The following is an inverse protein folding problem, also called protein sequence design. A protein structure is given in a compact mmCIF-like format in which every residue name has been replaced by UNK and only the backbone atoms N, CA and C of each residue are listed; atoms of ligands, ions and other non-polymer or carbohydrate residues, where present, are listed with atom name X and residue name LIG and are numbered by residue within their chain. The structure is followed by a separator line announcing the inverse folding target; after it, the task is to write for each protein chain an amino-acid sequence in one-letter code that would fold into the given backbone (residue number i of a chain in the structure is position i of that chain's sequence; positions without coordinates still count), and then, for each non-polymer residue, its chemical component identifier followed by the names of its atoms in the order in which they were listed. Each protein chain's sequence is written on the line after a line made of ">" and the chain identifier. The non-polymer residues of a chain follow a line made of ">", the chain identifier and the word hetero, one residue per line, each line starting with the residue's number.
data_IF_647728525658
#
_entry.id   IF_647728525658
#
_cell.length_a   1.000
_cell.length_b   1.000
_cell.length_c   1.000
_cell.angle_alpha   90.00
_cell.angle_beta   90.00
_cell.angle_gamma   90.00
#
_symmetry.space_group_name_H-M   'P 1'
#
loop_
_entity.id
_entity.type
_entity.pdbx_description
1 polymer ?
#
# COMPACT_ATOMS: atom_id res chain seq x y z
N UNK A 1 19.10 -2.02 -2.44
CA UNK A 1 18.52 -2.39 -3.74
C UNK A 1 17.21 -3.57 -3.77
N UNK A 2 17.77 -4.94 -2.88
CA UNK A 2 17.67 -6.58 -3.16
C UNK A 2 15.92 -6.05 -1.71
N UNK A 3 16.18 -5.59 -0.80
CA UNK A 3 15.31 -4.73 0.77
C UNK A 3 14.16 -4.66 -0.34
N UNK A 4 14.34 -3.18 -1.00
CA UNK A 4 13.47 -2.00 -1.41
C UNK A 4 12.26 -3.18 -2.68
N UNK A 5 12.84 -4.17 -3.09
CA UNK A 5 12.47 -5.09 -4.14
C UNK A 5 11.35 -6.19 -3.13
N UNK A 6 11.86 -6.28 -2.34
CA UNK A 6 10.91 -7.66 -1.17
C UNK A 6 10.01 -6.58 -0.67
N UNK A 7 10.08 -5.53 -0.36
CA UNK A 7 8.81 -4.47 -0.09
C UNK A 7 8.10 -4.13 -0.88
N UNK A 8 8.24 -4.03 -2.23
CA UNK A 8 7.62 -3.85 -2.95
C UNK A 8 7.02 -4.80 -3.68
N UNK A 9 7.36 -6.37 -3.76
CA UNK A 9 6.62 -7.66 -3.64
C UNK A 9 5.70 -7.96 -2.28
N UNK A 10 6.13 -7.06 -0.92
CA UNK A 10 5.24 -7.18 0.18
C UNK A 10 3.97 -6.43 -0.39
N UNK A 11 4.18 -5.05 -0.49
CA UNK A 11 3.17 -4.04 -1.06
C UNK A 11 2.40 -4.23 -2.37
N UNK A 12 2.69 -5.32 -2.75
CA UNK A 12 1.83 -5.60 -3.81
C UNK A 12 1.07 -6.58 -3.53
N UNK A 13 1.09 -7.46 -2.74
CA UNK A 13 0.25 -8.70 -2.47
C UNK A 13 -0.66 -7.72 -1.07
N UNK A 14 0.00 -6.51 0.07
CA UNK A 14 -1.11 -5.55 0.65
C UNK A 14 -2.22 -4.86 0.01
N UNK A 15 -1.58 -4.49 -1.28
CA UNK A 15 -2.86 -3.53 -2.34
C UNK A 15 -3.96 -4.85 -2.97
N UNK A 16 -3.49 -6.43 -3.48
CA UNK A 16 -4.59 -6.82 -3.63
C UNK A 16 -5.38 -7.44 -2.55
N UNK A 17 -5.03 -7.53 -0.89
CA UNK A 17 -5.63 -7.60 0.77
C UNK A 17 -6.44 -6.41 0.39
N UNK A 18 -6.11 -5.38 0.28
CA UNK A 18 -6.95 -4.51 0.95
C UNK A 18 -8.41 -4.14 -0.05
N UNK A 19 -8.34 -4.30 -1.13
CA UNK A 19 -9.56 -4.52 -1.96
C UNK A 19 -10.11 -5.42 -2.03
N UNK A 20 -9.40 -6.70 -2.30
CA UNK A 20 -10.48 -8.26 -2.87
C UNK A 20 -10.55 -9.12 -2.17
N UNK A 21 -9.44 -9.06 -1.04
CA UNK A 21 -9.29 -10.51 -0.43
C UNK A 21 -9.49 -10.31 1.04
N UNK A 22 -9.76 -9.13 1.90
CA UNK A 22 -9.56 -8.71 2.76
C UNK A 22 -9.65 -9.45 4.23
N UNK A 23 -8.75 -10.37 3.94
CA UNK A 23 -7.50 -11.07 5.33
C UNK A 23 -7.04 -10.21 6.12
N UNK A 24 -7.11 -8.70 5.86
CA UNK A 24 -6.53 -7.88 6.83
C UNK A 24 -5.08 -7.66 7.23
N UNK A 25 -4.37 -8.38 6.13
CA UNK A 25 -2.81 -8.55 6.58
C UNK A 25 -2.12 -6.91 5.98
N UNK A 26 -3.03 -6.08 5.20
CA UNK A 26 -2.57 -4.91 4.94
C UNK A 26 -2.18 -3.37 5.49
N UNK A 27 -2.89 -4.23 7.42
CA UNK A 27 -3.05 -3.49 8.35
C UNK A 27 -1.74 -3.07 8.50
N UNK A 28 -1.51 -1.48 9.23
CA UNK A 28 -0.08 -1.40 9.42
C UNK A 28 0.59 -2.39 10.64
N UNK A 29 -0.36 -2.58 11.70
CA UNK A 29 -0.34 -3.63 12.71
C UNK A 29 0.80 -5.08 11.95
N UNK A 30 0.25 -5.20 10.88
CA UNK A 30 0.91 -6.69 10.63
C UNK A 30 2.10 -6.34 9.57
N UNK A 31 1.91 -5.45 8.54
CA UNK A 31 2.71 -4.86 7.99
C UNK A 31 4.22 -4.10 8.47
N UNK A 32 3.97 -3.62 9.81
CA UNK A 32 5.41 -3.41 10.38
C UNK A 32 5.96 -4.16 10.69
N UNK A 33 5.77 -5.17 11.34
CA UNK A 33 6.93 -6.39 11.44
C UNK A 33 7.31 -6.97 10.56
N UNK A 34 6.39 -6.79 9.04
CA UNK A 34 6.95 -7.54 8.24
C UNK A 34 8.41 -6.62 7.39
N UNK A 35 7.75 -5.50 7.09
CA UNK A 35 8.84 -4.46 6.77
C UNK A 35 10.15 -4.82 7.97
N UNK A 36 10.17 -5.01 9.07
CA UNK A 36 11.28 -4.69 10.70
C UNK A 36 11.85 -5.82 9.56
N UNK A 37 11.17 -7.39 9.55
CA UNK A 37 11.81 -8.56 9.21
C UNK A 37 12.89 -8.26 7.96
N UNK A 38 12.18 -7.75 6.29
CA UNK A 38 13.29 -7.77 5.45
C UNK A 38 14.38 -6.48 5.97
N UNK A 39 14.14 -5.49 6.80
CA UNK A 39 15.15 -4.43 6.87
C UNK A 39 16.21 -4.80 7.84
N UNK A 40 15.61 -6.41 8.84
CA UNK A 40 16.42 -6.48 9.68
C UNK A 40 16.45 -5.98 10.98
N UNK A 41 15.29 -5.32 11.38
CA UNK A 41 15.37 -5.38 12.75
C UNK A 41 12.96 -5.39 12.66
N UNK A 42 13.22 -6.17 13.49
CA UNK A 42 12.00 -7.01 13.86
C UNK A 42 11.05 -5.93 14.79
N UNK A 43 12.12 -5.55 16.00
CA UNK A 43 11.27 -4.66 17.04
C UNK A 43 11.17 -3.68 16.90
N UNK A 44 11.64 -2.26 16.46
CA UNK A 44 11.48 -1.37 15.63
C UNK A 44 10.72 -1.31 14.50
N UNK A 45 10.36 -2.68 13.91
CA UNK A 45 9.10 -2.67 13.06
C UNK A 45 7.77 -2.77 13.60
N UNK A 46 7.89 -3.52 14.79
CA UNK A 46 6.89 -4.00 15.62
C UNK A 46 6.24 -2.79 16.54
N UNK A 47 7.42 -1.87 16.78
CA UNK A 47 6.79 -0.46 17.57
C UNK A 47 6.76 0.12 16.57
N UNK A 48 6.93 0.44 15.55
CA UNK A 48 6.58 1.66 14.43
C UNK A 48 5.18 1.02 13.68
N UNK A 49 5.16 -0.03 13.60
CA UNK A 49 3.44 -0.77 13.13
C UNK A 49 1.93 -0.59 14.31
N UNK A 50 2.66 -0.84 15.63
CA UNK A 50 2.15 -0.21 16.41
C UNK A 50 1.66 1.11 16.56
N UNK A 51 2.38 1.62 16.80
CA UNK A 51 2.44 3.73 16.26
C UNK A 51 1.44 3.65 15.12
N UNK A 52 1.79 3.65 14.14
CA UNK A 52 1.08 3.54 12.95
C UNK A 52 -0.68 2.97 12.96
N UNK A 53 -0.58 1.84 13.30
CA UNK A 53 -2.04 1.81 13.83
C UNK A 53 -2.70 2.50 14.33
N UNK A 54 -2.21 2.77 15.38
CA UNK A 54 -2.47 3.38 16.49
C UNK A 54 -3.25 5.02 15.67
N UNK A 55 -2.30 5.25 15.11
CA UNK A 55 -2.22 6.90 14.89
C UNK A 55 -3.19 6.82 13.70
N UNK A 56 -3.62 5.85 12.90
CA UNK A 56 -4.49 6.05 11.89
C UNK A 56 -5.66 4.84 12.43
N UNK A 57 -5.72 4.49 13.81
CA UNK A 57 -7.81 4.28 13.75
C UNK A 57 -8.45 5.07 13.59
N UNK A 58 -9.28 4.60 12.74
CA UNK A 58 -10.28 5.75 12.45
C UNK A 58 -10.21 5.97 10.94
N UNK A 59 -9.27 5.96 10.41
CA UNK A 59 -9.00 6.28 8.75
C UNK A 59 -9.44 4.85 8.01
N UNK A 60 -10.75 4.57 8.14
CA UNK A 60 -11.43 3.85 7.34
C UNK A 60 -12.35 4.22 6.14
N UNK A 61 -12.31 3.32 4.46
CA UNK A 61 -12.99 4.31 3.77
C UNK A 61 -14.32 3.90 4.03
N UNK A 62 -15.23 5.40 4.15
CA UNK A 62 -16.54 4.83 4.12
C UNK A 62 -17.12 5.85 2.76
N UNK A 63 -18.10 5.58 2.20
CA UNK A 63 -19.22 6.45 1.20
C UNK A 63 -18.58 6.79 0.58
N UNK A 64 -17.67 6.11 -0.30
CA UNK A 64 -16.83 6.51 -1.60
C UNK A 64 -15.63 7.62 -1.14
N UNK A 65 -15.26 7.92 0.15
CA UNK A 65 -14.04 9.14 0.53
C UNK A 65 -13.16 8.14 0.79
N UNK A 66 -12.40 8.21 -0.18
CA UNK A 66 -10.64 7.51 0.31
C UNK A 66 -9.94 7.89 1.28
N UNK A 67 -9.92 7.38 2.43
CA UNK A 67 -8.91 8.41 3.28
C UNK A 67 -7.57 8.30 2.63
N UNK A 68 -6.50 8.75 3.47
CA UNK A 68 -5.18 9.10 3.17
C UNK A 68 -4.66 7.16 3.10
N UNK A 69 -3.56 6.98 2.54
CA UNK A 69 -3.86 4.94 2.33
C UNK A 69 -2.56 4.46 3.55
N UNK A 70 -3.18 4.19 4.45
CA UNK A 70 -2.48 3.73 5.75
C UNK A 70 -1.19 2.28 5.64
N UNK A 71 -1.56 1.70 4.56
CA UNK A 71 -0.71 0.72 3.97
C UNK A 71 0.82 1.24 3.85
N UNK A 72 0.56 1.93 2.55
CA UNK A 72 2.03 2.60 2.15
C UNK A 72 2.32 3.58 2.81
N UNK A 73 1.59 4.60 3.58
CA UNK A 73 2.32 5.08 4.52
C UNK A 73 2.87 4.31 5.99
N UNK A 74 2.16 3.11 6.58
CA UNK A 74 2.88 2.40 7.21
C UNK A 74 4.05 1.76 6.69
N UNK A 75 4.25 1.06 5.48
CA UNK A 75 5.40 0.75 4.69
C UNK A 75 6.60 1.48 4.89
N UNK A 76 6.25 2.81 4.41
CA UNK A 76 7.58 3.84 4.13
C UNK A 76 7.85 4.13 5.19
N UNK A 77 6.88 4.55 6.27
CA UNK A 77 7.35 5.34 7.08
C UNK A 77 7.75 4.15 8.44
N UNK A 78 7.80 3.11 7.96
CA UNK A 78 8.43 2.00 9.11
C UNK A 78 10.05 1.04 8.25
N UNK A 79 9.94 1.69 7.10
CA UNK A 79 10.98 1.72 6.43
C UNK A 79 11.99 3.04 6.94
N UNK A 80 11.99 4.09 7.19
CA UNK A 80 12.26 5.24 7.65
C UNK A 80 12.43 5.20 8.94
N UNK A 81 11.93 4.95 9.67
CA UNK A 81 12.29 4.56 11.17
C UNK A 81 13.18 3.54 11.47
N UNK A 82 13.23 3.08 10.20
CA UNK A 82 14.58 1.92 10.50
C UNK A 82 15.50 2.27 9.97
N UNK A 83 15.74 2.89 8.60
CA UNK A 83 16.97 3.15 8.19
C UNK A 83 17.74 4.62 8.66
N UNK A 84 16.73 5.20 8.81
CA UNK A 84 17.18 6.54 9.56
C UNK A 84 17.42 6.68 11.09
N UNK A 85 16.96 5.73 11.68
CA UNK A 85 16.86 5.38 13.51
C UNK A 85 15.87 5.94 14.24
N UNK A 86 15.31 7.31 13.43
CA UNK A 86 14.25 7.90 14.29
C UNK A 86 12.78 7.32 14.47
N UNK A 87 12.84 7.90 15.31
CA UNK A 87 11.98 7.58 16.15
C UNK A 87 10.32 7.40 15.83
N UNK A 88 9.36 6.08 16.25
CA UNK A 88 8.57 5.65 15.69
C UNK A 88 7.34 6.84 15.57
N UNK A 89 7.53 8.14 16.15
CA UNK A 89 6.63 9.53 16.01
C UNK A 89 6.75 10.06 14.66
N UNK A 90 8.09 10.54 14.79
CA UNK A 90 8.82 10.79 13.75
C UNK A 90 8.41 10.36 12.57
N UNK A 91 8.29 9.27 12.13
CA UNK A 91 8.26 8.14 10.95
C UNK A 91 6.55 8.66 10.36
N UNK A 92 5.90 8.81 11.23
CA UNK A 92 4.84 9.18 11.25
C UNK A 92 4.66 10.04 10.38
N UNK A 93 4.85 11.38 10.67
CA UNK A 93 4.98 13.09 9.72
C UNK A 93 5.76 12.49 8.68
N UNK A 94 6.80 11.86 8.42
CA UNK A 94 7.50 11.46 6.99
C UNK A 94 6.92 10.50 6.39
N UNK A 95 5.29 9.62 7.10
CA UNK A 95 5.04 8.93 6.20
C UNK A 95 3.43 9.51 5.62
N UNK A 96 2.83 10.52 6.00
CA UNK A 96 1.81 11.68 5.80
C UNK A 96 1.80 11.91 4.23
N UNK A 97 2.92 12.52 3.95
CA UNK A 97 3.20 12.61 2.30
C UNK A 97 3.11 11.82 1.60
N UNK A 98 3.73 10.18 1.78
CA UNK A 98 3.35 9.47 0.27
C UNK A 98 2.25 8.36 0.59
N UNK A 99 1.52 8.48 2.19
CA UNK A 99 0.10 7.85 1.75
C UNK A 99 -0.79 8.84 1.29
N UNK A 100 -0.98 9.92 1.41
CA UNK A 100 -1.97 11.05 0.70
C UNK A 100 -1.76 11.11 -0.97
N UNK A 101 -0.08 10.66 -1.25
CA UNK A 101 0.04 10.40 -2.52
C UNK A 101 -0.57 9.40 -3.58
N UNK A 102 -0.72 8.12 -2.30
CA UNK A 102 -0.90 6.69 -3.51
C UNK A 102 -2.55 6.69 -2.94
N UNK A 103 -3.36 7.77 -2.00
CA UNK A 103 -4.59 8.13 -2.20
C UNK A 103 -4.86 8.47 -3.40
N UNK A 104 -4.30 9.97 -3.81
CA UNK A 104 -4.86 10.41 -4.66
C UNK A 104 -4.54 9.52 -6.26
N UNK A 105 -3.55 8.70 -6.24
CA UNK A 105 -3.05 7.63 -7.22
C UNK A 105 -4.49 6.41 -7.33
N UNK A 106 -4.89 5.89 -6.06
CA UNK A 106 -5.92 5.06 -5.71
C UNK A 106 -7.45 5.49 -6.59
N UNK A 107 -7.55 7.23 -6.23
CA UNK A 107 -8.64 7.59 -6.64
C UNK A 107 -8.52 7.56 -8.19
N UNK A 108 -7.36 8.31 -8.57
CA UNK A 108 -7.11 8.50 -10.13
C UNK A 108 -7.45 6.81 -10.83
N UNK A 109 -6.84 6.19 -9.97
CA UNK A 109 -6.96 3.94 -10.52
C UNK A 109 -8.67 3.91 -11.23
N UNK A 110 -9.36 4.61 -9.90
CA UNK A 110 -10.48 3.84 -9.81
C UNK A 110 -11.47 4.65 -10.73
N UNK A 111 -11.24 5.94 -10.57
CA UNK A 111 -11.66 6.52 -12.08
C UNK A 111 -11.47 6.33 -13.46
N UNK A 112 -10.42 5.80 -13.32
CA UNK A 112 -9.52 5.45 -14.94
C UNK A 112 -10.54 3.80 -15.15
N UNK A 113 -10.63 3.42 -13.91
CA UNK A 113 -11.73 1.99 -14.07
C UNK A 113 -13.19 1.89 -14.22
N UNK A 114 -13.65 2.86 -13.85
CA UNK A 114 -15.22 3.55 -14.59
C UNK A 114 -15.54 2.96 -15.73
N UNK A 115 -15.00 3.25 -16.99
CA UNK A 115 -15.18 2.81 -18.26
C UNK A 115 -15.00 0.98 -18.79
N UNK A 116 -14.17 0.92 -17.28
CA UNK A 116 -13.77 -0.98 -17.72
C UNK A 116 -15.02 -1.50 -17.45
N UNK A 117 -16.02 -0.85 -16.28
CA UNK A 117 -17.20 -1.56 -16.24
C UNK A 117 -18.16 -1.39 -17.08
N UNK A 118 -18.42 -0.82 -18.23
CA UNK A 118 -19.35 -0.95 -18.99
C UNK A 118 -19.06 -1.89 -19.95
N UNK A 119 -17.75 -2.57 -20.48
CA UNK A 119 -17.52 -3.73 -20.61
C UNK A 119 -17.50 -5.18 -19.95
N UNK A 120 -17.54 -5.24 -18.73
CA UNK A 120 -18.27 -6.15 -17.63
C UNK A 120 -19.90 -6.37 -17.65
N UNK A 121 -20.45 -4.84 -17.83
CA UNK A 121 -21.85 -4.94 -18.36
C UNK A 121 -21.99 -6.07 -19.46
N UNK A 122 -21.73 -5.67 -21.02
CA UNK A 122 -21.51 -6.60 -22.00
C UNK A 122 -20.92 -7.66 -21.46
N UNK A 123 -20.40 -8.08 -21.08
CA UNK A 123 -20.09 -9.75 -20.65
C UNK A 123 -20.74 -10.08 -19.89
N UNK A 124 -21.68 -9.58 -19.10
CA UNK A 124 -22.66 -10.33 -18.38
C UNK A 124 -23.90 -10.70 -19.08
N UNK A 125 -24.46 -9.52 -20.05
CA UNK A 125 -25.54 -9.46 -20.69
C UNK A 125 -25.64 -10.74 -22.17
N UNK A 126 -23.78 -11.59 -22.19
CA UNK A 126 -23.31 -12.26 -23.04
C UNK A 126 -23.49 -13.84 -22.77
N UNK A 127 -23.67 -13.41 -20.95
CA UNK A 127 -23.67 -14.87 -20.32
C UNK A 127 -21.98 -15.18 -19.89
N UNK A 128 -20.87 -14.13 -20.56
CA UNK A 128 -19.47 -14.76 -20.45
C UNK A 128 -18.69 -14.52 -19.23
N UNK A 129 -19.14 -15.33 -18.42
CA UNK A 129 -18.50 -15.45 -17.33
C UNK A 129 -16.98 -15.29 -17.12
N UNK A 130 -16.17 -16.18 -18.12
CA UNK A 130 -14.54 -16.14 -18.36
C UNK A 130 -14.24 -14.42 -19.16
N UNK A 131 -15.14 -14.14 -19.60
CA UNK A 131 -14.86 -12.49 -20.04
C UNK A 131 -14.50 -11.69 -18.70
N UNK A 132 -15.66 -12.07 -17.72
CA UNK A 132 -15.46 -10.85 -16.17
C UNK A 132 -14.73 -11.38 -15.59
N UNK A 133 -14.49 -12.74 -15.49
CA UNK A 133 -12.72 -13.18 -14.52
C UNK A 133 -11.69 -12.35 -15.01
N UNK A 134 -11.37 -12.40 -16.20
CA UNK A 134 -10.84 -12.06 -16.46
C UNK A 134 -10.19 -10.56 -16.44
N UNK A 135 -11.36 -9.86 -16.55
CA UNK A 135 -11.50 -8.01 -16.04
C UNK A 135 -11.25 -8.13 -14.94
N UNK A 136 -11.50 -8.75 -13.87
CA UNK A 136 -11.39 -9.45 -12.24
C UNK A 136 -9.72 -9.30 -12.27
N UNK A 137 -8.83 -10.18 -12.80
CA UNK A 137 -7.47 -10.20 -12.36
C UNK A 137 -7.07 -9.46 -13.29
N UNK A 138 -7.43 -8.55 -14.44
CA UNK A 138 -6.60 -7.36 -14.73
C UNK A 138 -6.63 -6.36 -13.77
N UNK A 139 -8.12 -6.16 -12.80
CA UNK A 139 -7.53 -5.08 -11.98
C UNK A 139 -6.76 -5.70 -10.58
N UNK A 140 -6.98 -6.49 -10.70
CA UNK A 140 -6.02 -7.02 -9.66
C UNK A 140 -4.98 -6.47 -9.69
N UNK A 141 -4.12 -7.33 -11.06
CA UNK A 141 -2.89 -6.93 -11.44
C UNK A 141 -2.57 -5.60 -11.37
N UNK A 142 -3.38 -4.62 -11.77
CA UNK A 142 -3.11 -3.11 -11.64
C UNK A 142 -2.88 -2.37 -10.95
N UNK A 143 -3.29 -2.92 -9.61
CA UNK A 143 -3.87 -2.64 -8.22
C UNK A 143 -2.14 -3.11 -7.92
N UNK A 144 -1.97 -4.50 -7.79
CA UNK A 144 -0.73 -4.71 -7.17
C UNK A 144 0.52 -4.38 -7.63
N UNK A 145 0.44 -4.13 -8.78
CA UNK A 145 1.24 -3.63 -9.66
C UNK A 145 1.80 -1.80 -8.86
N UNK A 146 0.62 -1.27 -8.98
CA UNK A 146 0.62 0.30 -8.60
C UNK A 146 1.31 -0.10 -7.13
N UNK A 147 0.86 -0.30 -5.61
CA UNK A 147 1.39 -0.50 -4.80
C UNK A 147 3.01 -0.90 -4.78
N UNK A 148 3.11 -1.93 -5.57
CA UNK A 148 4.72 -2.59 -5.41
C UNK A 148 5.23 -1.43 -6.39
N UNK A 149 5.07 -0.87 -6.90
CA UNK A 149 5.66 0.59 -8.03
C UNK A 149 6.30 1.81 -7.51
N UNK A 150 4.63 1.96 -6.40
CA UNK A 150 5.19 3.32 -5.58
C UNK A 150 5.93 3.00 -4.14
N UNK A 151 5.37 1.81 -4.05
CA UNK A 151 6.33 1.32 -2.12
C UNK A 151 7.74 1.16 -2.71
N UNK A 152 8.42 0.13 -3.81
CA UNK A 152 9.77 0.74 -4.29
C UNK A 152 10.21 2.08 -4.72
N UNK A 153 9.43 2.67 -5.19
CA UNK A 153 9.98 4.06 -5.61
C UNK A 153 10.12 4.72 -4.12
N UNK A 154 9.21 4.68 -3.67
CA UNK A 154 9.56 5.18 -2.31
C UNK A 154 10.13 4.65 -0.89
N UNK A 155 10.53 3.78 -1.17
CA UNK A 155 11.99 3.47 -0.28
C UNK A 155 13.13 3.29 -1.14
N UNK A 156 13.45 2.84 -2.32
CA UNK A 156 14.47 3.10 -2.56
C UNK A 156 14.81 4.90 -2.84
N UNK A 157 14.07 5.89 -3.18
CA UNK A 157 14.48 6.70 -3.57
C UNK A 157 14.31 7.53 -1.88
N UNK A 158 13.46 6.95 -1.39
CA UNK A 158 13.20 8.10 -0.25
C UNK A 158 14.25 7.91 0.85
N UNK A 159 14.96 6.63 1.17
CA UNK A 159 15.38 6.25 1.95
C UNK A 159 17.01 7.12 1.56
N UNK A 160 17.02 6.89 0.13
CA UNK A 160 18.55 7.84 -0.94
C UNK A 160 18.59 9.11 -0.41
N UNK A 161 16.88 9.95 -0.57
CA UNK A 161 16.99 11.33 -0.35
C UNK A 161 16.77 11.83 0.99
N UNK A 162 16.63 10.90 2.18
CA UNK A 162 16.93 11.27 3.42
C UNK A 162 18.17 10.77 4.18
N UNK A 163 19.17 10.17 3.20
CA UNK A 163 20.40 10.22 3.88
C UNK A 163 21.10 11.53 2.93
N UNK A 164 20.34 12.06 2.35
CA UNK A 164 21.24 13.44 1.64
C UNK A 164 20.65 14.79 2.83
N UNK A 165 19.82 14.47 3.89
CA UNK A 165 19.51 15.59 4.46
C UNK A 165 19.92 15.57 5.83
#
# INVERSE_FOLDING_TARGET
>A
MYEAFLVALWAALCGIDKYDVALNFHRPLITGPVIGFILGDVQTGLIAGAAMELAWLGLVPNAGSQPPDVTIGAIVGTAFAIKLGITPEASIGMAIPFAMAMQALVIFLFTSFSPVMQKCDRYAEQGNASGIDRMLYFGLATRAVLYGVVAFAAVYYGTQAADFI
#
